data_IF_941969572717
#
_entry.id   IF_941969572717
#
_cell.length_a   1.000
_cell.length_b   1.000
_cell.length_c   1.000
_cell.angle_alpha   90.00
_cell.angle_beta   90.00
_cell.angle_gamma   90.00
#
_symmetry.space_group_name_H-M   'P 1'
#
loop_
_entity.id
_entity.type
_entity.pdbx_description
1 polymer ?
#
# COMPACT_ATOMS: atom_id res chain seq x y z
N UNK A 1 -20.91 6.03 4.16
CA UNK A 1 -19.92 6.94 4.22
C UNK A 1 -18.45 6.58 4.23
N UNK A 2 -18.12 6.03 3.69
CA UNK A 2 -16.55 5.43 3.47
C UNK A 2 -15.70 5.88 1.77
N UNK A 3 -16.97 6.14 1.28
CA UNK A 3 -16.05 7.18 -0.28
C UNK A 3 -15.10 8.01 -0.48
N UNK A 4 -14.98 8.79 0.93
CA UNK A 4 -14.62 10.11 1.45
C UNK A 4 -12.81 10.13 1.47
N UNK A 5 -12.71 9.23 1.79
CA UNK A 5 -11.07 8.90 2.52
C UNK A 5 -10.36 8.27 1.10
N UNK A 6 -10.98 7.39 0.61
CA UNK A 6 -10.15 6.68 -0.29
C UNK A 6 -10.41 8.15 -1.71
N UNK A 7 -10.90 8.87 -1.90
CA UNK A 7 -11.00 9.69 -2.87
C UNK A 7 -10.24 11.22 -2.65
N UNK A 8 -10.41 11.59 -1.21
CA UNK A 8 -9.59 12.30 -0.97
C UNK A 8 -7.82 12.49 -1.51
N UNK A 9 -7.56 11.01 -0.33
CA UNK A 9 -5.83 10.38 -0.70
C UNK A 9 -5.86 10.64 -2.33
N UNK A 10 -6.75 9.75 -2.96
CA UNK A 10 -6.48 9.68 -4.52
C UNK A 10 -6.11 10.87 -5.25
N UNK A 11 -7.51 11.98 -4.97
CA UNK A 11 -7.14 13.29 -5.48
C UNK A 11 -6.05 14.04 -5.20
N UNK A 12 -5.46 13.51 -4.38
CA UNK A 12 -4.14 13.96 -3.68
C UNK A 12 -2.70 13.66 -4.11
N UNK A 13 -3.01 12.42 -4.26
CA UNK A 13 -2.22 11.69 -5.28
C UNK A 13 -1.76 12.04 -6.12
N UNK A 14 -2.99 11.90 -7.31
CA UNK A 14 -3.04 12.29 -8.70
C UNK A 14 -2.53 13.51 -8.87
N UNK A 15 -2.10 14.79 -8.05
CA UNK A 15 -1.21 15.80 -8.27
C UNK A 15 0.22 15.26 -8.01
N UNK A 16 0.49 13.79 -8.09
CA UNK A 16 2.55 13.10 -7.43
C UNK A 16 2.26 12.75 -8.40
N UNK A 17 3.96 12.31 -9.14
CA UNK A 17 4.34 11.38 -9.48
C UNK A 17 4.66 10.21 -8.62
N UNK A 18 4.98 8.92 -8.78
CA UNK A 18 5.54 8.39 -8.34
C UNK A 18 5.62 6.87 -9.82
N UNK A 19 6.68 6.08 -9.41
CA UNK A 19 7.35 4.76 -10.21
C UNK A 19 6.99 3.81 -9.59
N UNK A 20 7.29 3.68 -8.30
CA UNK A 20 6.51 1.90 -7.46
C UNK A 20 5.79 2.45 -6.30
N UNK A 21 4.79 1.75 -6.22
CA UNK A 21 3.89 2.13 -5.18
C UNK A 21 3.78 0.87 -4.40
N UNK A 22 3.88 0.59 -3.05
CA UNK A 22 3.22 -0.38 -2.12
C UNK A 22 1.96 -0.01 -1.80
N UNK A 23 0.83 -0.67 -1.81
CA UNK A 23 -0.69 -0.14 -1.35
C UNK A 23 -0.90 -1.10 -0.23
N UNK A 24 -0.93 -1.05 1.01
CA UNK A 24 -1.10 -1.86 2.39
C UNK A 24 -1.72 -1.57 3.52
N UNK A 25 -2.94 -1.30 3.87
CA UNK A 25 -3.79 -3.02 3.16
C UNK A 25 -4.18 -2.28 1.76
N UNK A 26 -4.04 -3.83 0.32
CA UNK A 26 -4.13 -3.40 -0.65
C UNK A 26 -6.06 -3.26 -0.91
N UNK A 27 -6.83 -4.19 -0.11
CA UNK A 27 -8.40 -4.31 -0.57
C UNK A 27 -8.11 -5.38 -1.66
N UNK A 28 -9.52 -4.57 -2.21
CA UNK A 28 -9.65 -5.27 -4.07
C UNK A 28 -8.86 -4.71 -4.72
N UNK A 29 -7.67 -3.75 -4.33
CA UNK A 29 -6.84 -3.05 -5.49
C UNK A 29 -7.72 -1.60 -6.17
N UNK A 30 -8.20 -1.09 -4.57
CA UNK A 30 -9.07 0.15 -5.09
C UNK A 30 -7.96 1.54 -5.73
N UNK A 31 -6.87 1.40 -5.17
CA UNK A 31 -5.60 2.58 -5.63
C UNK A 31 -5.86 2.64 -6.98
N UNK A 32 -5.18 0.86 -7.29
CA UNK A 32 -4.85 0.94 -8.90
C UNK A 32 -6.17 1.67 -9.93
N UNK A 33 -7.57 1.34 -9.25
CA UNK A 33 -8.82 1.91 -10.78
C UNK A 33 -8.34 3.38 -9.64
N UNK A 34 -7.92 4.42 -9.39
CA UNK A 34 -8.14 5.53 -8.88
C UNK A 34 -6.67 6.50 -9.59
N UNK A 35 -5.69 5.56 -9.83
CA UNK A 35 -4.20 6.17 -9.68
C UNK A 35 -4.35 6.11 -11.82
N UNK A 36 -2.78 6.88 -12.09
CA UNK A 36 -2.78 6.83 -13.40
C UNK A 36 -2.29 5.25 -13.68
N UNK A 37 -2.18 4.48 -15.13
CA UNK A 37 -1.34 3.12 -15.08
C UNK A 37 -0.01 3.23 -15.68
N UNK A 38 0.95 4.19 -15.11
CA UNK A 38 1.73 4.34 -15.42
C UNK A 38 3.04 3.99 -14.18
N UNK A 39 2.25 3.61 -12.84
CA UNK A 39 2.78 3.63 -11.54
C UNK A 39 2.68 2.01 -11.60
N UNK A 40 3.74 0.93 -10.83
CA UNK A 40 4.19 -0.01 -10.92
C UNK A 40 3.53 -0.22 -9.37
N UNK A 41 2.29 -0.89 -9.07
CA UNK A 41 2.08 -1.50 -7.83
C UNK A 41 1.95 -2.94 -7.28
N UNK A 42 2.76 -2.80 -6.00
CA UNK A 42 2.60 -4.22 -5.30
C UNK A 42 1.53 -3.96 -4.30
N UNK A 43 1.01 -4.76 -3.54
CA UNK A 43 -0.19 -4.89 -2.53
C UNK A 43 0.43 -6.06 -1.55
N UNK A 44 -0.36 -5.82 -0.48
CA UNK A 44 -0.29 -6.38 0.65
C UNK A 44 -1.76 -6.22 1.07
N UNK A 45 -2.35 -7.57 1.28
CA UNK A 45 -3.62 -7.36 2.35
C UNK A 45 -3.68 -9.12 3.04
N UNK A 46 -4.04 -9.23 4.11
CA UNK A 46 -4.69 -10.81 4.77
C UNK A 46 -5.92 -11.41 4.27
N UNK A 47 -6.83 -10.44 3.44
CA UNK A 47 -7.70 -11.79 3.14
C UNK A 47 -8.68 -11.60 1.44
N UNK A 48 -7.36 -10.76 0.90
CA UNK A 48 -7.85 -10.81 -0.41
C UNK A 48 -7.25 -11.34 -1.09
N UNK A 49 -7.09 -11.49 -2.69
CA UNK A 49 -6.45 -12.56 -3.46
C UNK A 49 -5.87 -11.18 -4.36
N UNK A 50 -4.38 -11.26 -4.69
CA UNK A 50 -3.63 -10.58 -5.63
C UNK A 50 -4.40 -9.68 -6.38
N UNK A 51 -4.69 -8.72 -6.87
CA UNK A 51 -5.88 -7.77 -7.99
C UNK A 51 -5.33 -7.27 -8.99
N UNK A 52 -6.03 -7.47 -9.84
CA UNK A 52 -5.58 -7.11 -11.44
C UNK A 52 -5.22 -6.29 -11.59
N UNK A 53 -3.17 -6.13 -12.34
CA UNK A 53 -2.91 -5.10 -12.82
C UNK A 53 -1.87 -4.82 -11.46
N UNK A 54 -1.31 -5.50 -10.22
CA UNK A 54 -0.46 -5.54 -9.46
C UNK A 54 0.29 -6.52 -9.69
N UNK A 55 2.06 -6.21 -9.46
CA UNK A 55 3.03 -6.59 -10.04
C UNK A 55 3.11 -8.42 -8.98
N UNK A 56 3.41 -7.54 -7.65
CA UNK A 56 3.31 -8.35 -6.74
C UNK A 56 2.40 -8.34 -5.57
N UNK A 57 1.79 -9.50 -4.72
CA UNK A 57 1.55 -9.39 -4.09
C UNK A 57 1.30 -10.35 -2.73
N UNK A 58 1.50 -10.06 -1.59
CA UNK A 58 1.85 -10.10 -0.20
C UNK A 58 0.37 -10.70 0.59
N UNK A 59 -0.04 -12.00 0.52
CA UNK A 59 -0.99 -12.16 1.51
C UNK A 59 -0.75 -12.60 2.97
N UNK A 60 -0.54 -11.24 3.80
CA UNK A 60 -0.12 -10.96 5.06
C UNK A 60 -1.09 -10.59 6.03
N UNK A 61 -0.57 -10.60 7.22
CA UNK A 61 -1.58 -10.07 8.59
C UNK A 61 -0.38 -8.64 9.03
N UNK A 62 -1.17 -7.43 8.99
CA UNK A 62 0.08 -6.25 9.17
C UNK A 62 -0.20 -5.84 10.50
N UNK A 63 -0.94 -6.98 11.35
CA UNK A 63 -0.76 -6.81 13.04
C UNK A 63 0.93 -7.15 13.26
N UNK A 64 1.39 -8.18 12.33
CA UNK A 64 2.63 -8.49 12.16
C UNK A 64 3.62 -7.61 11.43
N UNK A 65 3.38 -6.79 11.03
CA UNK A 65 4.18 -6.01 10.44
C UNK A 65 3.71 -6.04 8.90
N UNK A 66 4.87 -5.24 7.92
CA UNK A 66 4.94 -5.53 6.60
C UNK A 66 6.18 -7.11 6.52
N UNK A 67 5.66 -7.70 5.52
CA UNK A 67 6.17 -8.92 4.93
C UNK A 67 8.11 -8.63 4.97
N UNK A 68 8.39 -9.33 4.97
CA UNK A 68 10.19 -8.97 4.61
C UNK A 68 10.60 -8.59 3.13
N UNK A 69 9.91 -7.59 2.67
CA UNK A 69 10.36 -6.65 1.73
C UNK A 69 11.22 -5.48 1.41
N UNK A 70 12.44 -5.92 0.86
CA UNK A 70 13.57 -5.84 0.37
C UNK A 70 13.59 -4.48 -0.63
N UNK A 71 12.49 -3.99 -1.16
CA UNK A 71 12.15 -3.33 -2.28
C UNK A 71 12.19 -1.73 -1.66
N UNK A 72 12.52 -1.07 -2.41
CA UNK A 72 12.23 0.82 -2.10
C UNK A 72 10.80 1.33 -2.15
N UNK A 73 9.97 2.32 -2.30
CA UNK A 73 9.10 2.54 -3.20
C UNK A 73 8.93 4.01 -2.79
N UNK A 74 8.32 4.89 -4.10
CA UNK A 74 8.03 6.06 -4.24
C UNK A 74 7.39 6.21 -3.40
N UNK A 75 6.17 5.70 -2.73
CA UNK A 75 5.02 5.67 -2.27
C UNK A 75 4.34 4.31 -1.25
N UNK A 76 4.81 4.29 0.28
CA UNK A 76 3.57 3.30 0.31
C UNK A 76 2.61 4.39 0.82
N UNK A 77 1.56 3.78 0.51
CA UNK A 77 0.55 4.03 1.01
C UNK A 77 -0.80 3.22 2.05
N UNK A 78 -1.29 3.78 2.73
CA UNK A 78 -1.48 2.87 3.60
C UNK A 78 -3.26 3.72 4.25
N UNK A 79 -4.18 3.61 3.85
CA UNK A 79 -5.11 4.32 3.25
C UNK A 79 -6.50 3.31 4.52
N UNK A 80 -6.70 3.55 5.23
CA UNK A 80 -8.35 3.01 6.18
C UNK A 80 -7.42 2.14 6.41
N UNK A 81 -6.05 1.58 6.70
CA UNK A 81 -5.69 0.32 7.33
C UNK A 81 -4.59 0.82 8.52
N UNK A 82 -4.48 1.60 9.16
CA UNK A 82 -3.11 2.03 9.85
C UNK A 82 -3.60 1.68 11.50
N UNK A 83 -5.12 1.40 11.82
CA UNK A 83 -5.52 0.96 12.59
C UNK A 83 -5.05 -0.32 13.12
N UNK A 84 -4.94 -1.28 11.72
CA UNK A 84 -4.69 -2.74 11.38
C UNK A 84 -3.16 -2.98 11.17
N UNK A 85 -2.42 -2.05 11.93
CA UNK A 85 -1.36 -1.83 12.25
C UNK A 85 -0.70 -2.35 13.26
N UNK A 86 -0.08 -3.26 14.27
CA UNK A 86 0.10 -3.39 15.38
C UNK A 86 1.18 -2.36 15.79
N UNK A 87 2.46 -2.15 14.85
CA UNK A 87 3.34 -0.87 15.22
C UNK A 87 3.36 -0.08 13.90
N UNK A 88 2.40 1.18 14.05
CA UNK A 88 2.87 2.08 12.63
C UNK A 88 4.26 2.31 12.40
N UNK A 89 5.27 2.55 13.45
CA UNK A 89 6.40 2.95 13.64
C UNK A 89 7.55 2.14 12.44
N UNK A 90 7.03 0.58 12.47
CA UNK A 90 7.65 -0.33 11.33
C UNK A 90 7.58 0.29 10.02
N UNK A 91 6.76 1.33 9.09
CA UNK A 91 7.07 1.54 7.98
C UNK A 91 7.74 2.87 8.17
N UNK A 92 8.49 3.23 9.19
CA UNK A 92 9.64 4.35 9.05
C UNK A 92 10.78 3.87 9.88
N UNK A 93 11.49 2.57 10.31
CA UNK A 93 12.21 2.06 10.81
C UNK A 93 13.37 1.71 9.01
N UNK A 94 14.18 2.95 9.48
CA UNK A 94 15.98 3.01 8.60
C UNK A 94 16.61 1.03 9.05
N UNK A 95 16.79 0.83 7.70
CA UNK A 95 17.18 -0.48 7.87
C UNK A 95 18.85 -0.62 8.68
N UNK A 96 18.70 -1.17 9.45
CA UNK A 96 19.70 -1.63 10.46
C UNK A 96 20.63 -2.93 10.27
N UNK A 97 21.23 -2.66 9.37
CA UNK A 97 22.23 -3.71 8.73
C UNK A 97 23.07 -4.11 10.15
N UNK A 98 22.84 -5.58 10.58
CA UNK A 98 23.48 -6.42 11.05
C UNK A 98 24.81 -7.04 9.88
#
# INVERSE_FOLDING_TARGET
>A
MQTSSKNAVAEFLQTKTFKTVLDAPSGNGWLQKKLPSSSVMDGVDLFEEKPPGYRIFWKHDLDDGLHDIKESFDLICCCEGIEHVGNPLMYSVPFTKN
#
